data_IF_521664941261
#
_entry.id   IF_521664941261
#
_cell.length_a   1.000
_cell.length_b   1.000
_cell.length_c   1.000
_cell.angle_alpha   90.00
_cell.angle_beta   90.00
_cell.angle_gamma   90.00
#
_symmetry.space_group_name_H-M   'P 1'
#
loop_
_entity.id
_entity.type
_entity.pdbx_description
1 polymer ?
#
# COMPACT_ATOMS: atom_id res chain seq x y z
N UNK A 1 8.48 -12.24 9.12
CA UNK A 1 9.74 -12.00 8.64
C UNK A 1 10.80 -11.82 8.75
N UNK A 2 11.13 -12.44 10.09
CA UNK A 2 12.43 -12.29 10.80
C UNK A 2 12.65 -14.08 10.88
N UNK A 3 11.60 -14.64 11.67
CA UNK A 3 12.25 -16.16 11.55
C UNK A 3 11.86 -17.14 10.11
N UNK A 4 10.78 -16.54 9.28
CA UNK A 4 10.93 -17.69 8.18
C UNK A 4 11.64 -16.49 6.84
N UNK A 5 11.94 -15.05 7.13
CA UNK A 5 12.49 -14.18 5.53
C UNK A 5 11.20 -13.91 5.24
N UNK A 6 10.10 -14.12 5.25
CA UNK A 6 8.70 -13.54 4.74
C UNK A 6 8.61 -12.14 5.44
N UNK A 7 8.28 -11.29 4.53
CA UNK A 7 7.64 -9.94 4.88
C UNK A 7 6.00 -10.21 5.02
N UNK A 8 5.55 -9.40 5.82
CA UNK A 8 4.28 -9.37 5.97
C UNK A 8 3.24 -7.90 6.43
N UNK A 9 2.39 -7.25 6.10
CA UNK A 9 1.49 -6.29 6.14
C UNK A 9 0.24 -6.41 6.32
N UNK A 10 -0.25 -6.03 7.75
CA UNK A 10 -1.69 -6.08 8.05
C UNK A 10 -2.78 -5.21 7.62
N UNK A 11 -4.04 -5.24 8.06
CA UNK A 11 -4.80 -3.88 7.34
C UNK A 11 -5.93 -4.16 8.22
N UNK A 12 -6.21 -3.08 8.48
CA UNK A 12 -7.61 -2.71 9.32
C UNK A 12 -8.98 -3.16 8.72
N UNK A 13 -9.78 -4.20 8.75
CA UNK A 13 -10.64 -4.53 7.74
C UNK A 13 -11.31 -3.46 7.89
N UNK A 14 -12.08 -3.12 9.09
CA UNK A 14 -13.24 -2.06 9.35
C UNK A 14 -12.97 -0.89 8.32
N UNK A 15 -11.91 -0.48 8.14
CA UNK A 15 -11.46 0.83 6.97
C UNK A 15 -11.68 0.17 5.61
N UNK A 16 -11.51 -1.17 5.34
CA UNK A 16 -11.64 -1.44 3.71
C UNK A 16 -13.00 -1.67 3.63
N UNK A 17 -13.05 -1.12 2.23
CA UNK A 17 -14.31 -1.00 1.40
C UNK A 17 -13.97 -1.49 0.15
N UNK A 18 -14.81 -2.58 -0.33
CA UNK A 18 -15.00 -3.43 -1.61
C UNK A 18 -13.67 -4.49 -1.43
N UNK A 19 -12.98 -4.93 -2.77
CA UNK A 19 -12.11 -6.16 -2.59
C UNK A 19 -10.38 -5.23 -2.65
N UNK A 20 -9.51 -6.06 -2.42
CA UNK A 20 -8.10 -5.99 -2.23
C UNK A 20 -7.62 -5.69 -3.75
N UNK A 21 -7.06 -4.71 -4.74
CA UNK A 21 -6.86 -4.99 -6.08
C UNK A 21 -5.38 -4.77 -6.48
N UNK A 22 -4.64 -5.57 -6.51
CA UNK A 22 -2.88 -5.16 -6.87
C UNK A 22 -3.10 -4.55 -8.38
N UNK A 23 -2.57 -3.67 -8.65
CA UNK A 23 -2.40 -2.97 -10.38
C UNK A 23 -0.88 -1.88 -9.62
N UNK A 24 -0.99 -1.91 -10.90
CA UNK A 24 0.45 -0.37 -11.17
C UNK A 24 -0.52 1.04 -11.57
N UNK A 25 0.29 1.99 -10.24
CA UNK A 25 0.02 3.27 -10.67
C UNK A 25 -0.30 4.40 -11.56
N UNK A 26 -1.58 5.30 -11.32
CA UNK A 26 -2.06 5.69 -12.40
C UNK A 26 -1.22 7.35 -12.38
N UNK A 27 -0.90 7.76 -13.60
CA UNK A 27 0.20 8.73 -13.79
C UNK A 27 -0.37 9.91 -12.44
N UNK A 28 0.38 10.61 -11.48
CA UNK A 28 0.38 11.43 -11.03
C UNK A 28 -0.44 11.23 -9.84
N UNK A 29 -0.78 9.57 -9.51
CA UNK A 29 -1.42 9.31 -8.17
C UNK A 29 -0.95 9.73 -6.80
N UNK A 30 -1.41 10.09 -5.59
CA UNK A 30 -0.48 10.34 -4.56
C UNK A 30 -1.57 9.25 -3.47
N UNK A 31 -0.24 9.33 -2.29
CA UNK A 31 -0.40 8.32 -1.20
C UNK A 31 -0.10 8.96 0.07
N UNK A 32 -0.67 8.57 1.02
CA UNK A 32 -0.27 8.63 2.39
C UNK A 32 -0.14 7.20 3.17
N UNK A 33 1.59 7.48 3.23
CA UNK A 33 2.02 6.01 3.92
C UNK A 33 2.03 6.27 5.80
N UNK A 34 2.19 5.66 6.13
CA UNK A 34 2.20 5.09 7.84
C UNK A 34 3.09 6.48 8.26
N UNK A 35 3.58 6.59 7.65
CA UNK A 35 4.81 7.69 8.20
C UNK A 35 4.75 9.13 7.80
N UNK A 36 3.56 9.14 7.57
CA UNK A 36 2.40 10.64 7.51
C UNK A 36 3.13 11.46 6.25
N UNK A 37 3.61 10.78 5.18
CA UNK A 37 4.09 11.46 4.22
C UNK A 37 3.40 11.35 3.14
N UNK A 38 2.79 12.10 2.62
CA UNK A 38 2.58 12.41 0.76
C UNK A 38 3.39 11.75 -0.23
N UNK A 39 3.10 10.47 -1.13
CA UNK A 39 4.33 10.12 -2.31
C UNK A 39 3.60 10.17 -3.47
N UNK A 40 3.96 11.04 -4.24
CA UNK A 40 3.59 10.88 -5.72
C UNK A 40 4.00 9.30 -6.17
N UNK A 41 3.14 8.78 -6.82
CA UNK A 41 3.55 7.33 -7.41
C UNK A 41 4.14 7.84 -9.09
N UNK A 42 5.37 6.85 -8.89
CA UNK A 42 5.30 6.39 -10.66
C UNK A 42 4.77 5.28 -11.23
N UNK A 43 4.31 5.38 -12.53
CA UNK A 43 4.06 4.57 -13.54
C UNK A 43 4.49 3.21 -13.47
N UNK A 44 6.36 3.26 -13.11
CA UNK A 44 7.09 2.28 -13.26
C UNK A 44 8.49 2.26 -12.76
#
# INVERSE_FOLDING_TARGET
MLELGQPTHCYDLDKLSGDIVVRRAVAGETITTLDDKERTLDVE
#
